data_IF_134903941983
#
_entry.id   IF_134903941983
#
_cell.length_a   1.000
_cell.length_b   1.000
_cell.length_c   1.000
_cell.angle_alpha   90.00
_cell.angle_beta   90.00
_cell.angle_gamma   90.00
#
_symmetry.space_group_name_H-M   'P 1'
#
loop_
_entity.id
_entity.type
_entity.pdbx_description
1 polymer ?
#
# COMPACT_ATOMS: atom_id res chain seq x y z
N UNK A 1 -5.90 2.15 5.35
CA UNK A 1 -5.80 3.77 6.38
C UNK A 1 -6.32 3.56 7.72
N UNK A 2 -7.36 2.81 8.27
CA UNK A 2 -7.57 2.85 9.44
C UNK A 2 -7.02 1.63 10.15
N UNK A 3 -7.55 0.37 9.54
CA UNK A 3 -6.54 -1.12 9.48
C UNK A 3 -5.14 -0.75 9.48
N UNK A 4 -4.44 -0.31 9.10
CA UNK A 4 -2.98 -0.04 9.25
C UNK A 4 -2.45 0.81 9.91
N UNK A 5 -3.48 1.63 10.77
CA UNK A 5 -3.12 2.45 11.95
C UNK A 5 -3.49 1.55 13.21
N UNK A 6 -4.28 0.89 12.99
CA UNK A 6 -5.28 -0.33 14.13
C UNK A 6 -4.08 -1.32 14.23
N UNK A 7 -3.37 -1.91 13.37
CA UNK A 7 -2.20 -3.06 13.47
C UNK A 7 -0.92 -2.29 14.14
N UNK A 8 -0.68 -1.27 13.93
CA UNK A 8 0.68 -0.04 14.42
C UNK A 8 0.20 0.07 16.14
N UNK A 9 -0.74 -0.10 16.10
CA UNK A 9 -1.62 0.54 17.46
C UNK A 9 -1.61 -0.48 18.39
N UNK A 10 -1.46 -2.04 18.03
CA UNK A 10 -1.75 -3.06 18.62
C UNK A 10 0.10 -3.71 18.69
N UNK A 11 0.53 -3.62 18.03
CA UNK A 11 1.97 -3.72 17.63
C UNK A 11 3.03 -3.11 18.86
N UNK A 12 2.47 -1.88 18.95
CA UNK A 12 2.92 -1.12 20.06
C UNK A 12 2.25 -1.27 21.81
N UNK A 13 0.73 -2.13 21.65
CA UNK A 13 0.30 -2.51 22.82
C UNK A 13 -0.20 -1.10 23.41
N UNK A 14 -0.93 -0.25 22.44
CA UNK A 14 -0.87 1.23 22.43
C UNK A 14 -3.12 1.32 23.83
N UNK A 15 -3.13 -0.34 23.78
CA UNK A 15 -4.53 -0.59 24.17
C UNK A 15 -4.43 -0.27 25.85
N UNK A 16 -3.18 -0.66 25.44
CA UNK A 16 -2.91 -0.83 27.24
C UNK A 16 -2.44 0.14 27.98
N UNK A 17 -1.83 1.05 27.54
CA UNK A 17 -1.82 2.64 27.59
C UNK A 17 -2.80 3.62 27.70
N UNK A 18 -3.90 3.25 27.19
CA UNK A 18 -5.09 4.22 27.20
C UNK A 18 -5.59 4.35 28.60
N UNK A 19 -6.04 5.14 28.73
CA UNK A 19 -7.14 5.82 29.85
C UNK A 19 -8.79 6.06 29.59
N UNK A 20 -9.12 5.00 29.56
CA UNK A 20 -10.58 5.16 28.61
C UNK A 20 -11.60 5.48 30.45
N UNK A 21 -12.75 5.75 30.05
CA UNK A 21 -13.80 5.72 30.88
C UNK A 21 -14.29 4.36 31.60
N UNK A 22 -14.88 3.86 32.60
CA UNK A 22 -15.49 2.87 33.16
C UNK A 22 -16.39 2.18 31.97
N UNK A 23 -17.52 2.98 31.41
CA UNK A 23 -18.34 2.19 30.42
C UNK A 23 -17.56 1.96 29.08
N UNK A 24 -16.42 1.68 28.75
CA UNK A 24 -15.67 2.22 27.68
C UNK A 24 -15.20 0.69 27.63
N UNK A 25 -14.07 0.84 28.86
CA UNK A 25 -13.06 0.04 29.32
C UNK A 25 -14.11 -1.10 29.63
N UNK A 26 -14.97 -1.46 29.97
CA UNK A 26 -16.43 -2.38 30.18
C UNK A 26 -16.46 -3.24 28.83
N UNK A 27 -16.77 -2.51 27.63
CA UNK A 27 -17.60 -2.56 26.90
C UNK A 27 -16.34 -2.96 25.55
N UNK A 28 -14.79 -3.35 26.04
CA UNK A 28 -13.76 -3.72 25.01
C UNK A 28 -12.82 -2.60 24.63
N UNK A 29 -13.23 -1.37 25.07
CA UNK A 29 -12.66 -0.39 24.01
C UNK A 29 -11.48 -0.01 23.83
N UNK A 30 -10.41 -0.90 24.77
CA UNK A 30 -9.08 -0.72 24.23
C UNK A 30 -8.58 -1.80 23.66
N UNK A 31 -9.59 -2.35 23.34
CA UNK A 31 -9.32 -3.40 21.63
C UNK A 31 -10.04 -3.03 20.15
N UNK A 32 -10.73 -2.05 20.57
CA UNK A 32 -11.91 -1.45 19.35
C UNK A 32 -10.70 -0.50 18.46
N UNK A 33 -10.75 -0.92 16.94
CA UNK A 33 -9.69 -0.64 16.23
C UNK A 33 -10.22 0.87 15.81
N UNK A 34 -10.98 1.61 16.20
CA UNK A 34 -11.32 2.94 15.60
C UNK A 34 -10.77 3.86 17.28
N UNK A 35 -10.73 3.11 18.10
CA UNK A 35 -9.88 3.65 19.05
C UNK A 35 -8.82 3.93 19.55
N UNK A 36 -8.15 2.55 18.69
CA UNK A 36 -6.95 2.36 18.45
C UNK A 36 -6.15 3.18 17.59
N UNK A 37 -6.36 3.23 16.23
CA UNK A 37 -6.41 4.26 15.39
C UNK A 37 -6.39 5.58 15.54
N UNK A 38 -7.27 6.07 16.23
CA UNK A 38 -7.82 7.37 16.84
C UNK A 38 -6.45 7.65 17.63
N UNK A 39 -6.22 6.39 18.55
CA UNK A 39 -4.72 7.41 20.05
C UNK A 39 -3.76 7.14 18.77
N UNK A 40 -3.29 6.33 17.97
CA UNK A 40 -2.36 6.44 17.33
C UNK A 40 -2.00 7.49 16.27
N UNK A 41 -2.85 7.89 15.77
CA UNK A 41 -2.72 9.33 15.68
C UNK A 41 -2.82 10.52 16.17
N UNK A 42 -3.49 10.43 17.30
CA UNK A 42 -3.41 11.59 18.49
C UNK A 42 -1.87 11.42 19.09
N UNK A 43 -1.22 10.35 18.98
CA UNK A 43 0.12 9.76 19.36
C UNK A 43 1.32 10.57 18.41
N UNK A 44 0.93 10.67 17.13
CA UNK A 44 1.99 11.12 16.08
C UNK A 44 1.35 12.71 15.81
N UNK A 45 0.19 13.17 16.76
CA UNK A 45 -0.14 14.93 16.47
C UNK A 45 0.95 14.80 18.11
N UNK A 46 0.70 14.73 19.02
CA UNK A 46 1.35 14.93 19.98
C UNK A 46 2.84 14.82 19.93
N UNK A 47 4.01 14.37 19.27
CA UNK A 47 5.04 13.87 18.90
C UNK A 47 5.33 15.19 18.01
N UNK A 48 4.39 15.13 17.22
CA UNK A 48 4.74 16.90 16.33
C UNK A 48 4.47 18.18 17.10
N UNK A 49 3.36 18.03 17.74
CA UNK A 49 3.61 19.35 18.46
C UNK A 49 4.44 19.52 19.50
N UNK A 50 5.43 18.35 20.20
CA UNK A 50 7.03 18.66 20.86
C UNK A 50 7.98 18.16 19.93
N UNK A 51 8.06 17.59 19.21
CA UNK A 51 9.41 18.10 18.14
C UNK A 51 9.33 18.49 17.48
N UNK A 52 7.99 18.55 16.88
CA UNK A 52 8.13 19.61 15.17
C UNK A 52 8.41 18.23 14.04
N UNK A 53 8.00 18.88 13.35
CA UNK A 53 7.73 17.78 11.48
C UNK A 53 8.90 16.62 11.54
N UNK A 54 10.13 16.78 11.74
CA UNK A 54 11.60 15.98 11.47
C UNK A 54 11.17 14.87 12.63
N UNK A 55 11.12 15.55 13.71
CA UNK A 55 10.60 14.34 14.74
C UNK A 55 9.84 13.34 14.46
N UNK A 56 8.29 13.53 14.62
CA UNK A 56 7.15 12.76 13.91
C UNK A 56 7.60 12.46 12.81
N UNK A 57 8.29 12.93 11.51
CA UNK A 57 8.51 12.07 10.43
C UNK A 57 9.46 10.91 10.29
N UNK A 58 10.43 11.14 11.53
CA UNK A 58 11.62 10.26 11.90
C UNK A 58 10.62 9.06 12.45
N UNK A 59 9.65 9.39 13.75
CA UNK A 59 9.07 8.41 14.53
C UNK A 59 7.92 7.56 13.29
N UNK A 60 7.28 7.80 12.38
CA UNK A 60 6.83 7.80 11.91
C UNK A 60 7.37 6.52 10.88
N UNK A 61 8.35 6.61 9.95
CA UNK A 61 9.11 6.49 9.09
C UNK A 61 9.91 5.05 10.29
N UNK A 62 10.35 5.37 11.26
CA UNK A 62 10.68 3.73 12.23
C UNK A 62 9.54 2.94 12.30
N UNK A 63 8.26 3.46 12.79
CA UNK A 63 7.16 2.37 13.28
C UNK A 63 6.84 1.82 12.03
N UNK A 64 6.89 2.43 10.86
CA UNK A 64 6.57 1.57 9.28
C UNK A 64 7.99 0.84 8.93
N UNK A 65 8.36 0.85 8.95
CA UNK A 65 9.91 0.42 8.15
C UNK A 65 9.74 -1.22 8.40
N UNK A 66 9.32 -1.77 9.38
CA UNK A 66 9.39 -2.55 9.50
C UNK A 66 7.54 -3.29 8.17
N UNK A 67 6.65 -2.94 7.75
CA UNK A 67 6.03 -2.68 7.60
C UNK A 67 6.45 -2.75 5.84
N UNK A 68 7.36 -1.67 5.47
CA UNK A 68 7.40 -1.61 4.51
C UNK A 68 8.84 -2.27 3.62
N UNK A 69 9.16 -3.22 5.11
CA UNK A 69 10.40 -3.97 4.52
C UNK A 69 9.55 -5.51 4.44
N UNK A 70 8.52 -5.48 4.93
CA UNK A 70 7.57 -6.76 4.99
C UNK A 70 6.94 -6.87 3.39
N UNK A 71 6.93 -5.60 3.16
CA UNK A 71 6.15 -5.47 2.02
C UNK A 71 7.16 -6.12 0.73
N UNK A 72 7.07 -7.47 0.43
CA UNK A 72 7.14 -8.05 -0.73
C UNK A 72 6.84 -7.02 -2.01
N UNK A 73 7.11 -6.66 -3.07
CA UNK A 73 6.79 -6.27 -4.52
C UNK A 73 5.57 -6.69 -4.96
N UNK A 74 4.44 -5.84 -4.40
CA UNK A 74 2.90 -6.24 -4.30
C UNK A 74 2.26 -5.67 -3.53
N UNK A 75 2.57 -5.49 -1.86
CA UNK A 75 1.63 -4.61 -1.12
C UNK A 75 1.65 -3.34 -1.18
N UNK A 76 0.28 -3.09 -1.02
CA UNK A 76 -0.41 -1.55 -1.14
C UNK A 76 0.20 -1.09 -0.23
N UNK A 77 0.63 0.43 -0.55
CA UNK A 77 0.83 1.59 0.08
C UNK A 77 2.10 2.34 -0.76
N UNK A 78 3.07 2.17 -1.44
CA UNK A 78 3.51 2.75 -2.42
C UNK A 78 2.33 2.94 -3.71
N UNK A 79 2.07 4.01 -4.07
CA UNK A 79 1.48 4.24 -5.05
C UNK A 79 1.27 3.28 -6.14
N UNK A 80 0.22 2.78 -6.90
CA UNK A 80 -0.37 1.73 -7.56
C UNK A 80 0.83 1.49 -8.81
N UNK A 81 1.19 0.67 -9.12
CA UNK A 81 2.39 0.49 -10.07
C UNK A 81 1.35 0.82 -11.37
N UNK A 82 0.08 0.74 -11.73
CA UNK A 82 -0.54 0.86 -12.70
C UNK A 82 -1.12 2.97 -12.66
N UNK A 83 -1.20 3.41 -11.66
CA UNK A 83 -0.63 4.77 -11.53
C UNK A 83 0.24 5.68 -11.28
N UNK A 84 1.46 4.80 -10.98
CA UNK A 84 2.92 5.63 -10.88
C UNK A 84 2.98 5.46 -12.97
N UNK A 85 2.58 4.35 -13.46
CA UNK A 85 3.07 4.27 -15.09
C UNK A 85 2.24 5.09 -15.68
N UNK A 86 0.93 5.28 -15.12
CA UNK A 86 0.38 6.29 -15.82
C UNK A 86 0.77 7.67 -15.80
N UNK A 87 0.83 8.25 -14.41
CA UNK A 87 1.58 9.73 -14.30
C UNK A 87 2.99 9.58 -14.96
N UNK A 88 4.15 8.48 -15.03
CA UNK A 88 5.19 8.86 -15.87
C UNK A 88 4.88 9.05 -17.44
N UNK A 89 4.13 8.63 -18.03
CA UNK A 89 3.61 8.75 -18.89
C UNK A 89 2.70 9.87 -19.46
N UNK A 90 1.79 10.38 -18.59
CA UNK A 90 1.45 11.34 -18.82
C UNK A 90 2.16 12.53 -18.51
N UNK A 91 3.18 12.68 -17.47
CA UNK A 91 4.51 13.53 -17.21
C UNK A 91 4.96 14.09 -18.79
N UNK A 92 5.18 13.25 -19.26
CA UNK A 92 5.54 13.07 -20.74
C UNK A 92 4.95 13.36 -21.99
N UNK A 93 3.48 13.51 -21.32
CA UNK A 93 2.69 13.50 -22.41
C UNK A 93 2.30 12.57 -23.65
N UNK A 94 2.67 11.42 -23.25
CA UNK A 94 2.64 9.90 -23.83
C UNK A 94 1.24 9.26 -23.76
N UNK A 95 0.68 8.61 -24.63
CA UNK A 95 -0.19 7.71 -24.79
C UNK A 95 -0.17 6.48 -23.20
N UNK A 96 -1.25 6.57 -23.03
CA UNK A 96 -1.74 5.24 -21.90
C UNK A 96 -1.13 4.03 -21.96
N UNK A 97 -0.90 3.45 -21.09
CA UNK A 97 -0.73 1.92 -21.53
C UNK A 97 -1.82 1.01 -21.30
N UNK A 98 -1.82 0.29 -22.35
CA UNK A 98 -2.51 -0.47 -22.73
C UNK A 98 -3.11 -2.12 -21.84
N UNK A 99 -3.78 -2.66 -21.41
CA UNK A 99 -3.89 -3.98 -21.06
C UNK A 99 -4.55 -5.11 -21.71
N UNK A 100 -4.42 -6.18 -21.98
CA UNK A 100 -4.63 -7.34 -22.19
C UNK A 100 -4.83 -8.30 -21.58
N UNK A 101 -5.71 -9.20 -21.25
CA UNK A 101 -5.70 -10.40 -20.70
C UNK A 101 -5.50 -11.37 -21.73
N UNK A 102 -3.96 -12.19 -21.57
CA UNK A 102 -3.65 -13.06 -22.77
C UNK A 102 -3.65 -14.48 -22.61
N UNK A 103 -4.14 -14.47 -20.75
CA UNK A 103 -4.15 -16.20 -20.97
C UNK A 103 -4.81 -16.15 -19.26
N UNK A 104 -6.19 -17.35 -18.89
CA UNK A 104 -6.59 -17.48 -18.09
C UNK A 104 -6.54 -19.21 -17.69
N UNK A 105 -5.96 -19.50 -16.83
CA UNK A 105 -5.54 -21.35 -16.64
C UNK A 105 -5.51 -21.65 -15.24
N UNK A 106 -5.89 -22.82 -15.17
CA UNK A 106 -6.17 -23.10 -13.72
C UNK A 106 -7.54 -23.38 -12.94
N UNK A 107 -7.97 -24.58 -12.21
CA UNK A 107 -9.20 -24.53 -11.26
C UNK A 107 -9.65 -23.24 -10.71
N UNK A 108 -11.05 -23.36 -10.88
CA UNK A 108 -11.59 -21.73 -10.34
C UNK A 108 -10.96 -21.62 -8.98
N UNK A 109 -10.50 -22.23 -7.86
CA UNK A 109 -10.05 -22.01 -7.02
C UNK A 109 -8.44 -21.93 -6.60
N UNK A 110 -8.15 -22.06 -7.95
CA UNK A 110 -6.49 -21.95 -8.33
C UNK A 110 -6.52 -20.86 -9.29
N UNK A 111 -7.08 -20.28 -9.89
CA UNK A 111 -7.01 -19.45 -11.39
C UNK A 111 -5.98 -19.00 -11.26
N UNK A 112 -5.37 -18.60 -12.29
CA UNK A 112 -4.50 -17.83 -12.55
C UNK A 112 -4.32 -16.89 -13.99
N UNK A 113 -4.59 -15.21 -13.75
CA UNK A 113 -4.48 -14.70 -14.73
C UNK A 113 -3.27 -14.23 -15.27
N UNK A 114 -3.62 -14.21 -16.88
CA UNK A 114 -1.97 -13.22 -17.58
C UNK A 114 -2.02 -12.25 -18.40
N UNK A 115 -1.71 -11.15 -17.65
CA UNK A 115 -2.26 -9.70 -18.38
C UNK A 115 -1.01 -9.09 -19.42
N UNK A 116 -1.11 -9.00 -20.28
CA UNK A 116 0.14 -8.20 -21.18
C UNK A 116 -0.33 -6.79 -20.61
N UNK A 117 0.83 -5.61 -20.50
CA UNK A 117 1.28 -4.24 -20.82
C UNK A 117 1.79 -3.79 -21.51
N UNK A 118 1.06 -2.21 -22.78
CA UNK A 118 2.00 -2.36 -23.53
C UNK A 118 1.73 -0.50 -23.42
N UNK A 119 3.33 -0.14 -24.17
CA UNK A 119 3.08 1.01 -24.06
C UNK A 119 3.90 1.35 -25.21
N UNK A 120 3.14 1.48 -26.34
CA UNK A 120 3.97 1.82 -27.56
C UNK A 120 4.60 3.11 -28.39
N UNK A 121 4.12 3.73 -27.22
CA UNK A 121 5.01 5.17 -27.45
C UNK A 121 6.98 5.24 -27.04
N UNK A 122 6.76 3.93 -26.13
CA UNK A 122 7.94 3.34 -26.03
C UNK A 122 8.75 2.31 -25.87
N UNK A 123 7.92 1.61 -26.58
CA UNK A 123 8.33 0.09 -27.56
C UNK A 123 7.98 -1.07 -26.35
N UNK A 124 7.43 -0.54 -25.27
CA UNK A 124 7.84 -1.74 -24.00
C UNK A 124 6.67 -2.54 -24.10
N UNK A 125 6.63 -3.61 -23.76
CA UNK A 125 6.06 -4.52 -23.92
C UNK A 125 5.89 -5.55 -22.40
N UNK A 126 5.18 -5.94 -21.35
CA UNK A 126 5.60 -6.53 -20.18
C UNK A 126 4.40 -7.96 -20.41
N UNK A 127 4.35 -8.73 -19.65
CA UNK A 127 3.46 -9.54 -18.86
C UNK A 127 3.52 -10.01 -17.65
N UNK A 128 2.76 -9.59 -17.22
CA UNK A 128 2.44 -10.38 -15.39
C UNK A 128 0.88 -11.06 -15.38
N UNK A 129 1.62 -11.91 -14.30
CA UNK A 129 0.53 -12.76 -13.87
C UNK A 129 0.33 -12.83 -12.31
N UNK A 130 -0.51 -13.29 -11.94
CA UNK A 130 -2.12 -13.59 -10.70
C UNK A 130 -2.56 -14.09 -10.34
N UNK A 131 -3.07 -14.43 -9.12
CA UNK A 131 -4.60 -14.90 -8.77
C UNK A 131 -5.87 -14.12 -9.02
N UNK A 132 -5.73 -12.98 -9.92
CA UNK A 132 -6.76 -11.94 -9.57
C UNK A 132 -5.99 -11.44 -11.22
N UNK A 133 -7.48 -11.01 -12.09
CA UNK A 133 -6.84 -10.33 -13.24
C UNK A 133 -6.23 -8.83 -12.58
N UNK A 134 -6.76 -8.17 -11.67
CA UNK A 134 -5.94 -6.90 -10.92
C UNK A 134 -4.66 -6.96 -10.58
N UNK A 135 -4.34 -8.25 -9.96
CA UNK A 135 -2.80 -8.24 -9.59
C UNK A 135 -2.41 -9.17 -10.94
N UNK A 136 -2.50 -9.47 -11.83
CA UNK A 136 -1.55 -9.68 -13.18
C UNK A 136 -1.59 -8.53 -13.42
N UNK A 137 -2.34 -7.77 -13.82
CA UNK A 137 -2.12 -6.19 -14.43
C UNK A 137 -0.92 -5.04 -13.22
N UNK A 138 -1.26 -5.31 -12.03
CA UNK A 138 0.07 -4.73 -11.33
C UNK A 138 1.17 -5.09 -11.17
N UNK A 139 1.74 -6.51 -11.78
CA UNK A 139 2.93 -6.98 -12.40
C UNK A 139 3.56 -6.48 -13.28
N UNK A 140 1.96 -6.97 -14.63
CA UNK A 140 3.03 -6.05 -15.46
C UNK A 140 2.88 -4.97 -15.83
N UNK A 141 2.21 -3.70 -14.88
CA UNK A 141 2.82 -2.25 -15.04
C UNK A 141 3.97 -2.29 -13.96
N UNK A 142 4.71 -3.36 -13.29
CA UNK A 142 5.39 -2.59 -12.14
C UNK A 142 6.75 -3.17 -13.55
N UNK A 143 6.71 -4.28 -14.34
CA UNK A 143 7.28 -4.42 -15.17
C UNK A 143 7.50 -3.76 -16.34
N UNK A 144 6.72 -2.97 -16.42
CA UNK A 144 6.86 -1.66 -17.51
C UNK A 144 7.25 -0.66 -17.03
N UNK A 145 6.95 -0.16 -16.03
CA UNK A 145 7.72 0.80 -15.30
C UNK A 145 9.10 0.81 -15.04
N UNK A 146 9.83 -0.55 -14.40
CA UNK A 146 11.12 -0.79 -14.94
C UNK A 146 11.97 -0.73 -15.83
N UNK A 147 11.07 -0.98 -17.22
CA UNK A 147 11.63 -0.81 -18.45
C UNK A 147 11.68 0.80 -19.10
N UNK A 148 11.23 1.62 -18.38
CA UNK A 148 11.44 2.94 -19.17
C UNK A 148 12.35 3.42 -18.46
N UNK A 149 13.24 4.42 -19.50
CA UNK A 149 14.33 5.38 -19.59
C UNK A 149 14.38 6.47 -18.15
N UNK A 150 15.24 5.66 -17.32
CA UNK A 150 15.54 6.42 -16.51
C UNK A 150 14.90 5.71 -14.89
N UNK A 151 14.40 4.91 -14.85
CA UNK A 151 13.92 4.03 -14.00
C UNK A 151 14.63 3.31 -12.84
#
# INVERSE_FOLDING_TARGET
>A
RQDSLHQQALALSLGDALRLGEGEQKSGGQQRPSILADALEALFGAVWLDGGFEAASEVISRLYRGMLEQTTPGGQAIKDAKTRLQEYLQGRRLALPQYALTATEGEAHAQRFTVSCVVDALQIRSEGSGATRRAAEQVAAERALAAVPGS
#
